data_IF_825959944053
#
_entry.id   IF_825959944053
#
_cell.length_a   1.000
_cell.length_b   1.000
_cell.length_c   1.000
_cell.angle_alpha   90.00
_cell.angle_beta   90.00
_cell.angle_gamma   90.00
#
_symmetry.space_group_name_H-M   'P 1'
#
loop_
_entity.id
_entity.type
_entity.pdbx_description
1 polymer ?
#
# COMPACT_ATOMS: atom_id res chain seq x y z
N UNK A 1 17.70 4.93 -9.34
CA UNK A 1 16.63 3.98 -10.14
C UNK A 1 16.72 3.98 -11.32
N UNK A 2 16.55 3.12 -12.48
CA UNK A 2 17.00 3.59 -13.93
C UNK A 2 15.26 4.62 -14.30
N UNK A 3 15.90 5.88 -14.73
CA UNK A 3 15.16 6.55 -15.25
C UNK A 3 13.99 6.07 -16.17
N UNK A 4 14.35 5.47 -17.32
CA UNK A 4 14.15 5.12 -18.39
C UNK A 4 12.58 3.80 -18.40
N UNK A 5 12.75 3.60 -17.46
CA UNK A 5 12.05 2.28 -17.31
C UNK A 5 10.51 2.79 -16.94
N UNK A 6 9.67 3.59 -16.37
CA UNK A 6 8.43 4.72 -16.46
C UNK A 6 8.09 3.52 -15.22
N UNK A 7 8.67 3.30 -14.08
CA UNK A 7 8.22 2.35 -13.23
C UNK A 7 7.03 2.98 -12.32
N UNK A 8 6.75 4.26 -12.32
CA UNK A 8 5.72 4.88 -11.78
C UNK A 8 4.58 4.79 -13.03
N UNK A 9 4.55 4.56 -13.94
CA UNK A 9 3.06 3.91 -14.79
C UNK A 9 3.02 2.18 -14.64
N UNK A 10 3.89 1.78 -14.47
CA UNK A 10 4.32 0.05 -14.31
C UNK A 10 3.57 -0.04 -12.59
N UNK A 11 3.77 0.99 -11.83
CA UNK A 11 2.93 1.09 -10.52
C UNK A 11 1.46 0.70 -10.54
N UNK A 12 1.04 1.68 -11.27
CA UNK A 12 -0.66 1.63 -11.95
C UNK A 12 -0.77 0.34 -12.28
N UNK A 13 -0.43 -0.39 -13.15
CA UNK A 13 -0.92 -1.67 -13.43
C UNK A 13 -1.07 -2.67 -12.68
N UNK A 14 0.51 -2.78 -12.41
CA UNK A 14 0.66 -3.53 -11.39
C UNK A 14 0.33 -3.79 -9.83
N UNK A 15 0.29 -2.45 -9.60
CA UNK A 15 -0.51 -2.19 -8.38
C UNK A 15 -1.67 -1.81 -7.89
N UNK A 16 -1.82 -0.83 -8.53
CA UNK A 16 -3.41 -0.30 -8.55
C UNK A 16 -4.70 -1.14 -9.20
N UNK A 17 -4.42 -1.41 -10.18
CA UNK A 17 -5.66 -2.72 -10.83
C UNK A 17 -5.52 -3.67 -9.79
N UNK A 18 -4.85 -4.35 -9.71
CA UNK A 18 -4.15 -5.87 -9.08
C UNK A 18 -5.19 -5.24 -7.47
N UNK A 19 -4.71 -4.61 -6.94
CA UNK A 19 -5.65 -4.14 -5.63
C UNK A 19 -7.17 -4.02 -5.86
N UNK A 20 -7.72 -2.82 -6.95
CA UNK A 20 -8.94 -3.24 -7.37
C UNK A 20 -9.48 -4.40 -7.40
N UNK A 21 -8.88 -5.27 -8.73
CA UNK A 21 -9.78 -5.89 -8.72
C UNK A 21 -10.05 -7.19 -7.52
N UNK A 22 -8.39 -7.11 -6.40
CA UNK A 22 -8.54 -8.05 -5.35
C UNK A 22 -9.77 -7.65 -4.16
N UNK A 23 -10.03 -6.59 -3.98
CA UNK A 23 -10.62 -5.54 -3.47
C UNK A 23 -12.46 -5.38 -3.82
N UNK A 24 -12.00 -6.12 -5.16
CA UNK A 24 -13.46 -6.09 -5.43
C UNK A 24 -14.51 -7.04 -5.04
N UNK A 25 -14.53 -8.15 -4.72
CA UNK A 25 -15.13 -9.12 -3.75
C UNK A 25 -15.63 -9.30 -2.38
N UNK A 26 -16.69 -9.54 -2.10
CA UNK A 26 -17.21 -9.12 -0.92
C UNK A 26 -16.44 -10.39 0.11
N UNK A 27 -16.00 -11.58 -0.67
CA UNK A 27 -14.53 -11.95 0.70
C UNK A 27 -13.20 -10.88 1.04
N UNK A 28 -12.89 -10.08 0.20
CA UNK A 28 -11.86 -8.80 0.60
C UNK A 28 -11.70 -8.51 2.16
N UNK A 29 -10.58 -8.99 2.40
CA UNK A 29 -10.88 -8.46 4.18
C UNK A 29 -9.93 -6.41 4.28
N UNK A 30 -10.36 -6.40 5.29
CA UNK A 30 -10.07 -4.57 5.67
C UNK A 30 -8.36 -4.67 5.78
N UNK A 31 -8.06 -3.78 5.57
CA UNK A 31 -6.26 -3.46 5.29
C UNK A 31 -5.94 -3.19 6.98
N UNK A 32 -6.65 -3.47 7.92
CA UNK A 32 -6.30 -3.29 9.09
C UNK A 32 -7.42 -3.89 9.66
N UNK A 33 -7.17 -5.11 9.78
CA UNK A 33 -7.51 -6.37 10.87
C UNK A 33 -6.98 -7.02 12.08
N UNK A 34 -8.01 -7.79 12.72
CA UNK A 34 -7.47 -8.32 13.56
C UNK A 34 -6.79 -9.85 13.54
N UNK A 35 -5.88 -10.47 14.35
CA UNK A 35 -5.32 -11.94 13.76
C UNK A 35 -4.96 -12.15 15.31
N UNK A 36 -5.72 -13.28 15.41
CA UNK A 36 -5.30 -14.13 16.72
C UNK A 36 -4.95 -15.50 17.06
N UNK A 37 -4.82 -16.06 15.24
CA UNK A 37 -4.01 -17.33 15.35
C UNK A 37 -2.66 -17.32 14.27
N UNK A 38 -1.49 -18.23 14.29
CA UNK A 38 -0.25 -18.32 13.60
C UNK A 38 -0.64 -18.26 12.22
N UNK A 39 -1.75 -19.53 11.76
CA UNK A 39 -2.25 -19.70 10.92
C UNK A 39 -2.69 -18.19 10.45
N UNK A 40 -3.81 -17.61 10.96
CA UNK A 40 -4.20 -16.59 10.40
C UNK A 40 -2.74 -15.39 9.78
N UNK A 41 -1.92 -15.26 10.56
CA UNK A 41 -0.56 -14.52 10.11
C UNK A 41 -0.32 -14.66 8.77
N UNK A 42 -0.02 -15.84 8.79
CA UNK A 42 0.03 -16.65 7.76
C UNK A 42 -0.55 -15.95 6.18
N UNK A 43 -2.13 -15.93 6.37
CA UNK A 43 -3.15 -15.53 5.61
C UNK A 43 -2.49 -13.87 5.21
N UNK A 44 -1.58 -12.94 6.52
CA UNK A 44 -1.77 -11.84 6.35
C UNK A 44 -0.96 -11.23 5.29
N UNK A 45 -0.04 -11.66 4.66
CA UNK A 45 0.68 -11.42 3.78
C UNK A 45 0.10 -11.60 2.08
N UNK A 46 -1.03 -10.57 1.59
CA UNK A 46 -1.90 -10.61 0.74
C UNK A 46 -1.69 -9.45 -0.27
N UNK A 47 -2.61 -9.76 -1.45
CA UNK A 47 -2.77 -8.34 -2.20
C UNK A 47 -3.21 -7.29 -1.53
N UNK A 48 -4.05 -7.25 -0.74
CA UNK A 48 -4.66 -6.31 0.18
C UNK A 48 -3.81 -5.60 0.97
N UNK A 49 -2.95 -6.48 1.27
CA UNK A 49 -1.70 -5.70 2.14
C UNK A 49 -0.96 -5.12 1.63
N UNK A 50 -0.19 -5.74 0.33
CA UNK A 50 0.78 -5.32 -0.71
C UNK A 50 -0.09 -4.44 -1.07
N UNK A 51 -0.82 -4.63 -2.03
CA UNK A 51 -1.04 -3.82 -3.15
C UNK A 51 -2.05 -2.86 -3.30
N UNK A 52 -3.18 -2.69 -1.98
CA UNK A 52 -3.78 -1.89 -1.62
C UNK A 52 -3.50 -0.92 -0.69
N UNK A 53 -2.58 -1.52 0.20
CA UNK A 53 -1.62 -0.61 1.19
C UNK A 53 -0.95 0.33 0.53
N UNK A 54 0.06 -0.38 -0.81
CA UNK A 54 1.07 0.65 -1.24
C UNK A 54 0.44 1.77 -1.99
N UNK A 55 -1.21 1.47 -2.62
CA UNK A 55 -1.53 2.24 -3.31
C UNK A 55 -2.06 3.17 -2.61
N UNK A 56 -2.87 2.75 -1.29
CA UNK A 56 -2.83 4.17 -0.58
C UNK A 56 -2.10 5.01 0.31
N UNK A 57 -0.80 4.38 0.58
CA UNK A 57 0.69 5.34 0.48
C UNK A 57 1.00 6.24 -0.25
N UNK A 58 1.27 6.06 -2.07
CA UNK A 58 0.72 6.78 -3.26
C UNK A 58 -0.43 7.78 -3.09
N UNK A 59 -1.06 7.36 -2.87
CA UNK A 59 -2.66 8.44 -2.93
C UNK A 59 -2.47 9.61 -1.63
N UNK A 60 -1.83 9.07 -0.58
CA UNK A 60 -1.14 9.88 0.89
C UNK A 60 -0.28 11.04 -0.08
N UNK A 61 1.10 10.24 -0.69
CA UNK A 61 2.01 11.04 -1.04
C UNK A 61 0.99 12.20 -2.24
N UNK A 62 0.16 11.91 -3.14
CA UNK A 62 0.04 12.76 -3.88
C UNK A 62 -1.17 13.69 -3.35
N UNK A 63 -1.80 13.29 -2.31
CA UNK A 63 -2.60 14.24 -1.76
C UNK A 63 -2.11 15.23 -0.72
N UNK A 64 -0.98 15.05 -0.13
CA UNK A 64 -0.27 15.63 0.79
C UNK A 64 0.74 17.15 -0.17
N UNK A 65 0.95 15.92 -0.94
CA UNK A 65 2.46 17.00 -1.58
C UNK A 65 3.61 16.37 -1.32
N UNK A 66 4.50 15.65 -1.94
CA UNK A 66 5.91 14.69 -1.82
C UNK A 66 6.54 15.41 -0.70
N UNK A 67 6.65 16.69 -0.67
CA UNK A 67 7.86 17.15 0.54
C UNK A 67 7.08 16.99 2.06
N UNK A 68 5.57 17.78 2.09
CA UNK A 68 5.00 17.35 3.30
C UNK A 68 4.56 16.09 3.31
N UNK A 69 4.66 14.76 2.73
CA UNK A 69 4.90 13.55 2.96
C UNK A 69 5.96 12.75 3.48
N UNK A 70 6.93 13.62 3.28
CA UNK A 70 8.67 13.11 3.63
C UNK A 70 8.56 13.78 4.90
N UNK A 71 8.36 14.38 5.17
CA UNK A 71 8.47 15.48 6.71
C UNK A 71 7.56 14.94 7.28
N UNK A 72 6.34 14.47 7.19
CA UNK A 72 5.30 13.86 8.21
C UNK A 72 6.25 12.30 8.50
N UNK A 73 6.60 11.66 7.30
CA UNK A 73 7.19 10.15 7.34
C UNK A 73 8.82 10.11 8.28
N UNK A 74 9.57 11.34 8.08
CA UNK A 74 10.59 11.62 9.17
C UNK A 74 10.28 11.53 10.50
N UNK A 75 9.15 12.66 10.54
CA UNK A 75 8.52 13.14 11.64
C UNK A 75 8.15 11.71 12.56
N UNK A 76 7.48 11.03 12.10
CA UNK A 76 6.69 9.25 12.16
C UNK A 76 8.08 8.49 12.87
N UNK A 77 9.11 8.69 11.99
CA UNK A 77 10.43 7.75 12.45
C UNK A 77 11.20 8.40 13.14
N UNK A 78 11.42 9.49 13.79
CA UNK A 78 12.36 9.81 14.72
C UNK A 78 11.38 10.19 15.90
N UNK A 79 10.02 9.83 16.10
CA UNK A 79 9.10 10.28 17.12
C UNK A 79 9.06 8.96 18.01
N UNK A 80 9.82 7.78 17.49
CA UNK A 80 10.35 6.71 18.73
C UNK A 80 11.78 6.65 19.15
#
# INVERSE_FOLDING_TARGET
IEPNWSLDLQFVVDQIHTAFATDSVDSSKPLSRHVESQAEVGTTGDLITYNKGASIVRMMDLVLGTSHFNSGLHDYLVAR
#
